data_IF_936714610050
#
_entry.id   IF_936714610050
#
_cell.length_a   1.000
_cell.length_b   1.000
_cell.length_c   1.000
_cell.angle_alpha   90.00
_cell.angle_beta   90.00
_cell.angle_gamma   90.00
#
_symmetry.space_group_name_H-M   'P 1'
#
loop_
_entity.id
_entity.type
_entity.pdbx_description
1 polymer ?
#
# COMPACT_ATOMS: atom_id res chain seq x y z
N UNK A 1 -15.54 1.56 43.32
CA UNK A 1 -15.26 1.85 41.70
C UNK A 1 -16.57 1.09 41.02
N UNK A 2 -17.12 1.90 40.98
CA UNK A 2 -18.43 1.13 40.08
C UNK A 2 -18.24 1.06 38.55
N UNK A 3 -17.88 -0.12 38.37
CA UNK A 3 -17.62 -0.35 36.88
C UNK A 3 -18.90 -0.29 35.80
N UNK A 4 -18.82 0.70 34.99
CA UNK A 4 -20.06 1.05 33.97
C UNK A 4 -19.70 0.44 32.77
N UNK A 5 -20.61 -0.25 32.61
CA UNK A 5 -20.55 -1.13 31.30
C UNK A 5 -20.58 -0.13 29.97
N UNK A 6 -19.79 0.44 29.37
CA UNK A 6 -20.13 0.91 28.06
C UNK A 6 -20.07 0.39 26.66
N UNK A 7 -21.29 -0.01 25.57
CA UNK A 7 -21.34 -0.31 24.33
C UNK A 7 -20.88 0.93 23.19
N UNK A 8 -20.23 0.45 22.59
CA UNK A 8 -20.03 1.27 21.49
C UNK A 8 -20.09 0.44 20.15
N UNK A 9 -20.86 0.63 19.07
CA UNK A 9 -21.54 -0.17 17.93
C UNK A 9 -20.67 1.07 17.19
N UNK A 10 -19.56 -0.04 16.04
CA UNK A 10 -19.03 0.63 15.11
C UNK A 10 -19.68 0.23 13.59
N UNK A 11 -20.19 0.83 12.82
CA UNK A 11 -20.64 0.18 11.32
C UNK A 11 -19.50 0.45 10.15
N UNK A 12 -19.21 -0.12 9.51
CA UNK A 12 -18.20 0.14 8.29
C UNK A 12 -18.55 -0.18 7.23
N UNK A 13 -18.71 0.53 6.00
CA UNK A 13 -18.97 0.61 4.53
C UNK A 13 -18.10 0.62 3.70
N UNK A 14 -17.59 0.09 3.11
CA UNK A 14 -16.86 -0.12 2.10
C UNK A 14 -16.64 -0.29 0.57
N UNK A 15 -15.98 0.31 -0.58
CA UNK A 15 -16.17 -0.35 -2.01
C UNK A 15 -14.89 -0.53 -2.09
N UNK A 16 -14.92 -1.52 -2.96
CA UNK A 16 -13.28 -1.46 -3.54
C UNK A 16 -13.50 -1.55 -5.58
N UNK A 17 -12.93 -0.92 -6.04
CA UNK A 17 -12.97 -0.74 -7.34
C UNK A 17 -11.86 -1.02 -7.98
N UNK A 18 -11.54 -1.62 -9.20
CA UNK A 18 -9.96 -2.45 -10.22
C UNK A 18 -10.65 -2.74 -11.39
N UNK A 19 -9.53 -1.74 -12.00
CA UNK A 19 -9.70 -1.82 -13.06
C UNK A 19 -8.47 -2.12 -13.69
N UNK A 20 -8.28 -2.89 -14.75
CA UNK A 20 -6.70 -3.87 -15.22
C UNK A 20 -6.78 -3.32 -17.05
N UNK A 21 -6.23 -2.58 -17.53
CA UNK A 21 -6.04 -3.11 -19.26
C UNK A 21 -4.68 -3.23 -19.67
N UNK A 22 -4.80 -3.70 -20.61
CA UNK A 22 -3.32 -4.84 -21.17
C UNK A 22 -3.66 -4.63 -22.81
N UNK A 23 -2.16 -3.54 -22.87
CA UNK A 23 -2.26 -3.25 -24.53
C UNK A 23 -0.60 -4.09 -24.78
N UNK A 24 -0.88 -5.07 -25.64
CA UNK A 24 0.29 -5.82 -26.28
C UNK A 24 2.04 -6.02 -25.00
N UNK A 25 2.48 -5.45 -24.79
CA UNK A 25 3.48 -5.92 -23.63
C UNK A 25 3.19 -5.16 -22.31
N UNK A 26 2.83 -4.08 -22.47
CA UNK A 26 2.03 -3.12 -21.39
C UNK A 26 0.86 -3.43 -20.58
N UNK A 27 0.98 -3.34 -19.66
CA UNK A 27 -0.40 -2.83 -18.68
C UNK A 27 -0.21 -1.70 -17.79
N UNK A 28 -1.65 -1.30 -17.69
CA UNK A 28 -2.25 -0.02 -16.73
C UNK A 28 -2.96 -0.64 -15.60
N UNK A 29 -2.85 -0.19 -14.63
CA UNK A 29 -4.05 -0.64 -13.45
C UNK A 29 -4.58 0.41 -12.72
N UNK A 30 -5.71 0.34 -12.16
CA UNK A 30 -6.03 1.43 -11.49
C UNK A 30 -6.92 0.78 -10.25
N UNK A 31 -6.98 1.20 -9.50
CA UNK A 31 -7.24 0.94 -8.25
C UNK A 31 -8.26 2.11 -7.54
N UNK A 32 -8.91 1.90 -6.48
CA UNK A 32 -9.63 2.71 -5.80
C UNK A 32 -10.31 2.20 -5.12
N UNK A 33 -10.36 2.56 -3.28
CA UNK A 33 -10.97 1.97 -2.21
C UNK A 33 -11.49 3.51 -1.56
N UNK A 34 -12.98 2.98 -0.74
CA UNK A 34 -13.11 4.01 0.04
C UNK A 34 -14.43 2.92 1.35
N UNK A 35 -13.35 3.81 2.42
CA UNK A 35 -14.13 3.28 3.67
C UNK A 35 -14.74 3.76 4.22
N UNK A 36 -16.45 3.90 5.24
CA UNK A 36 -16.92 5.08 5.41
C UNK A 36 -17.41 4.35 6.87
N UNK A 37 -16.56 5.12 8.13
CA UNK A 37 -16.69 4.94 9.69
C UNK A 37 -17.89 5.20 10.34
N UNK A 38 -18.77 5.14 11.21
CA UNK A 38 -19.70 5.42 11.68
C UNK A 38 -19.85 5.12 13.42
N UNK A 39 -18.96 5.13 14.37
CA UNK A 39 -18.98 5.21 15.19
C UNK A 39 -19.91 5.51 16.46
N UNK A 40 -20.60 4.90 17.03
CA UNK A 40 -21.66 5.45 18.05
C UNK A 40 -21.39 4.98 19.80
N UNK A 41 -21.64 5.40 20.74
CA UNK A 41 -21.61 5.44 22.24
C UNK A 41 -22.65 5.58 23.20
N UNK A 42 -22.58 4.81 24.14
CA UNK A 42 -23.92 4.91 24.85
C UNK A 42 -23.61 5.85 25.98
N UNK A 43 -22.10 5.98 25.71
CA UNK A 43 -21.59 7.03 27.19
C UNK A 43 -21.69 8.56 26.94
N UNK A 44 -22.49 9.35 27.39
CA UNK A 44 -22.28 10.94 27.12
C UNK A 44 -21.53 11.85 27.02
N UNK A 45 -20.24 11.39 26.95
CA UNK A 45 -19.02 11.54 26.56
C UNK A 45 -18.09 11.48 25.26
N UNK A 46 -18.66 10.34 24.65
CA UNK A 46 -18.39 9.79 23.59
C UNK A 46 -19.08 10.27 22.41
N UNK A 47 -17.63 11.33 21.92
CA UNK A 47 -18.23 11.79 20.08
C UNK A 47 -18.61 11.06 19.16
N UNK A 48 -19.49 11.25 18.51
CA UNK A 48 -19.95 10.05 17.12
C UNK A 48 -18.63 10.52 16.22
N UNK A 49 -18.24 9.17 16.37
CA UNK A 49 -16.89 9.57 14.93
C UNK A 49 -17.41 9.10 13.46
N UNK A 50 -17.75 10.02 12.28
CA UNK A 50 -17.59 9.81 10.94
C UNK A 50 -16.47 9.97 10.55
N UNK A 51 -15.62 8.88 10.21
CA UNK A 51 -14.24 9.04 9.28
C UNK A 51 -14.46 8.19 8.03
N UNK A 52 -13.32 8.78 7.11
CA UNK A 52 -13.68 8.20 5.81
C UNK A 52 -12.00 8.21 5.48
N UNK A 53 -11.67 6.52 4.95
CA UNK A 53 -10.09 6.07 5.12
C UNK A 53 -10.71 6.02 3.07
N UNK A 54 -9.64 6.79 2.21
CA UNK A 54 -9.44 6.20 0.85
C UNK A 54 -7.89 6.27 0.71
N UNK A 55 -8.25 4.77 -0.55
CA UNK A 55 -7.07 4.23 -0.90
C UNK A 55 -7.15 4.20 -2.39
N UNK A 56 -6.20 5.09 -3.14
CA UNK A 56 -6.50 4.71 -4.79
C UNK A 56 -5.11 4.70 -5.69
N UNK A 57 -4.75 4.32 -6.43
CA UNK A 57 -3.31 3.61 -6.78
C UNK A 57 -3.43 3.37 -8.53
N UNK A 58 -2.17 4.12 -9.04
CA UNK A 58 -2.10 3.62 -10.42
C UNK A 58 -0.85 2.44 -10.40
N UNK A 59 -0.81 1.55 -11.55
CA UNK A 59 0.29 0.57 -11.63
C UNK A 59 0.42 0.77 -12.99
N UNK A 60 1.80 0.72 -13.41
CA UNK A 60 2.29 -0.08 -14.77
C UNK A 60 3.28 -0.68 -15.20
N UNK A 61 3.02 -1.73 -16.08
CA UNK A 61 4.20 -2.31 -16.32
C UNK A 61 4.34 -1.69 -17.75
N UNK A 62 5.86 -1.37 -18.56
CA UNK A 62 5.34 -0.79 -19.65
C UNK A 62 7.02 -1.68 -19.97
N UNK A 63 6.67 -2.23 -21.10
CA UNK A 63 7.87 -2.72 -22.08
C UNK A 63 8.60 -1.25 -22.86
N UNK A 64 10.05 -1.25 -22.45
CA UNK A 64 10.93 -0.58 -22.86
C UNK A 64 11.58 -0.97 -23.84
N UNK A 65 12.67 0.39 -24.71
CA UNK A 65 13.64 -0.32 -25.83
C UNK A 65 14.63 -1.05 -25.12
N UNK A 66 15.56 -1.33 -25.87
CA UNK A 66 16.63 -2.28 -25.36
C UNK A 66 16.15 -3.86 -24.06
N UNK A 67 14.63 -3.91 -24.33
CA UNK A 67 14.47 -4.96 -23.51
C UNK A 67 14.50 -4.82 -22.04
N UNK A 68 14.46 -2.92 -21.58
CA UNK A 68 13.91 -3.24 -20.86
C UNK A 68 12.62 -3.18 -20.00
N UNK A 69 12.15 -3.51 -18.63
CA UNK A 69 10.64 -3.27 -18.23
C UNK A 69 10.86 -2.44 -17.13
N UNK A 70 9.72 -1.54 -16.99
CA UNK A 70 9.33 -0.56 -16.14
C UNK A 70 8.40 -1.08 -15.48
N UNK A 71 8.49 -1.56 -14.27
CA UNK A 71 7.31 -1.95 -13.64
C UNK A 71 6.84 -1.10 -12.22
N UNK A 72 5.78 -0.37 -12.02
CA UNK A 72 5.37 0.99 -11.16
C UNK A 72 4.50 1.01 -10.59
N UNK A 73 4.29 1.17 -9.21
CA UNK A 73 3.22 1.65 -8.39
C UNK A 73 3.42 2.62 -8.00
N UNK A 74 1.83 3.70 -7.84
CA UNK A 74 1.98 5.00 -7.09
C UNK A 74 0.17 4.45 -6.39
N UNK A 75 0.51 5.02 -4.87
CA UNK A 75 -0.33 4.76 -4.01
C UNK A 75 -0.74 6.08 -3.11
N UNK A 76 -1.94 6.44 -3.17
CA UNK A 76 -2.60 7.55 -2.27
C UNK A 76 -3.41 6.65 -1.19
N UNK A 77 -2.87 7.31 -0.24
CA UNK A 77 -3.67 6.81 1.09
C UNK A 77 -4.53 8.03 1.94
N UNK A 78 -4.98 8.40 2.09
CA UNK A 78 -6.00 9.49 2.80
C UNK A 78 -6.99 8.94 4.08
N UNK A 79 -6.86 9.95 4.97
CA UNK A 79 -7.69 9.49 6.17
C UNK A 79 -8.49 11.38 6.57
N UNK A 80 -9.54 10.80 7.00
CA UNK A 80 -10.34 12.05 7.08
C UNK A 80 -11.30 11.97 7.66
N UNK A 81 -11.94 12.90 8.81
CA UNK A 81 -12.90 12.90 9.88
C UNK A 81 -12.93 12.25 11.36
N UNK A 82 -11.73 12.26 11.36
CA UNK A 82 -11.11 11.49 12.57
C UNK A 82 -11.14 12.59 13.67
N UNK A 83 -11.49 12.70 14.66
CA UNK A 83 -10.97 13.99 15.78
C UNK A 83 -9.99 14.42 15.62
N UNK A 84 -8.88 13.72 16.01
CA UNK A 84 -7.47 14.29 16.14
C UNK A 84 -6.69 14.30 14.73
N UNK A 85 -6.51 15.36 14.52
CA UNK A 85 -5.84 16.24 13.26
C UNK A 85 -4.69 15.58 12.55
N UNK A 86 -3.98 14.60 13.91
CA UNK A 86 -2.64 13.78 13.20
C UNK A 86 -2.88 12.37 12.66
N UNK A 87 -4.63 11.83 12.89
CA UNK A 87 -5.37 11.17 12.36
C UNK A 87 -5.71 11.23 10.60
N UNK A 88 -5.76 12.65 10.65
CA UNK A 88 -6.17 13.05 9.01
C UNK A 88 -4.85 13.28 8.23
N UNK A 89 -4.77 12.56 7.78
CA UNK A 89 -3.33 12.38 7.11
C UNK A 89 -3.73 11.59 5.62
N UNK A 90 -2.30 12.05 4.69
CA UNK A 90 -2.05 11.82 3.10
C UNK A 90 -0.73 11.20 3.53
N UNK A 91 -0.48 9.95 2.26
CA UNK A 91 0.52 9.18 2.45
C UNK A 91 0.70 9.27 1.20
N UNK A 92 1.57 9.32 0.17
CA UNK A 92 1.81 8.77 -1.52
C UNK A 92 2.74 7.97 -1.31
N UNK A 93 2.68 7.28 -1.50
CA UNK A 93 3.71 5.89 -1.60
C UNK A 93 4.06 5.82 -3.23
N UNK A 94 5.02 5.81 -3.96
CA UNK A 94 5.64 5.75 -4.99
C UNK A 94 7.21 4.45 -5.08
N UNK A 95 6.57 3.23 -5.42
CA UNK A 95 7.71 1.89 -6.14
C UNK A 95 7.58 1.67 -7.24
N UNK A 96 9.09 1.50 -7.57
CA UNK A 96 9.40 1.47 -9.17
C UNK A 96 10.47 0.07 -9.24
N UNK A 97 10.56 -0.52 -10.75
CA UNK A 97 11.60 -1.61 -10.90
C UNK A 97 11.81 -1.33 -11.91
N UNK A 98 12.72 -1.13 -12.28
CA UNK A 98 13.50 -1.23 -13.70
C UNK A 98 14.52 -2.55 -13.65
N UNK A 99 13.65 -3.38 -15.10
CA UNK A 99 14.60 -4.95 -15.08
C UNK A 99 15.20 -5.19 -16.61
N UNK A 100 16.40 -5.48 -16.81
CA UNK A 100 16.81 -6.01 -18.00
C UNK A 100 17.22 -7.22 -18.31
N UNK A 101 16.84 -8.08 -19.29
CA UNK A 101 17.72 -9.56 -19.38
C UNK A 101 18.69 -9.44 -20.26
N UNK A 102 19.63 -9.83 -19.83
CA UNK A 102 20.76 -10.39 -20.59
C UNK A 102 21.41 -11.63 -21.09
N UNK A 103 22.06 -12.35 -21.94
CA UNK A 103 22.51 -13.61 -22.45
C UNK A 103 21.63 -14.15 -22.63
N UNK A 104 20.31 -13.95 -23.43
CA UNK A 104 19.08 -14.17 -23.75
C UNK A 104 17.91 -14.44 -22.89
N UNK A 105 18.54 -13.72 -21.60
CA UNK A 105 17.38 -14.38 -20.83
C UNK A 105 18.28 -15.23 -19.95
N UNK A 106 19.56 -15.49 -19.73
CA UNK A 106 20.46 -16.09 -18.59
C UNK A 106 20.63 -15.40 -17.18
N UNK A 107 21.06 -13.81 -17.57
CA UNK A 107 21.15 -13.05 -16.40
C UNK A 107 19.75 -12.16 -16.69
N UNK A 108 19.49 -11.63 -14.97
CA UNK A 108 18.21 -10.78 -15.26
C UNK A 108 18.74 -9.37 -13.84
N UNK A 109 18.99 -8.05 -14.63
CA UNK A 109 19.37 -7.49 -13.60
C UNK A 109 18.42 -6.39 -13.26
N UNK A 110 17.99 -6.49 -12.04
CA UNK A 110 16.74 -5.59 -11.50
C UNK A 110 17.32 -4.36 -10.86
N UNK A 111 17.02 -3.28 -10.38
CA UNK A 111 16.85 -2.50 -9.39
C UNK A 111 14.88 -1.74 -9.35
N UNK A 112 15.28 -2.24 -7.81
CA UNK A 112 14.21 -1.57 -7.01
C UNK A 112 14.00 -0.53 -6.60
N UNK A 113 13.18 0.62 -6.29
CA UNK A 113 13.30 1.73 -5.38
C UNK A 113 11.87 1.95 -4.89
N UNK A 114 11.74 1.71 -3.53
CA UNK A 114 10.77 1.75 -2.47
C UNK A 114 10.51 2.85 -2.13
N UNK A 115 9.09 3.29 -1.88
CA UNK A 115 8.76 4.82 -1.22
C UNK A 115 10.12 5.85 -1.76
N UNK A 116 10.03 6.17 -3.06
CA UNK A 116 11.26 7.38 -3.06
C UNK A 116 10.32 8.57 -2.40
N UNK A 117 9.32 8.75 -2.72
CA UNK A 117 8.94 10.44 -1.45
C UNK A 117 9.60 10.20 -0.50
N UNK A 118 9.49 9.04 0.24
CA UNK A 118 9.99 9.23 1.71
C UNK A 118 8.86 9.09 2.60
N UNK A 119 7.93 8.72 2.31
CA UNK A 119 6.31 9.27 3.21
C UNK A 119 5.84 7.89 3.89
N UNK A 120 6.27 6.81 3.75
CA UNK A 120 6.17 5.66 4.44
C UNK A 120 6.06 6.04 5.88
N UNK A 121 4.95 5.64 6.51
CA UNK A 121 4.84 6.26 8.02
C UNK A 121 4.92 4.94 9.09
N UNK A 122 5.95 5.21 10.40
CA UNK A 122 6.39 3.72 11.03
C UNK A 122 5.39 4.17 12.23
N UNK A 123 4.31 4.84 12.11
CA UNK A 123 3.36 4.82 13.29
C UNK A 123 1.78 4.60 12.44
N UNK A 124 1.27 3.06 13.37
CA UNK A 124 -0.36 3.24 12.78
C UNK A 124 -1.27 3.08 13.93
N UNK A 125 -2.30 4.18 13.65
CA UNK A 125 -2.70 4.76 14.67
C UNK A 125 -4.55 4.60 14.22
N UNK A 126 -4.61 3.80 15.40
CA UNK A 126 -6.45 3.09 15.55
C UNK A 126 -7.04 3.59 16.54
N UNK A 127 -8.20 4.39 16.52
CA UNK A 127 -9.04 4.44 17.07
C UNK A 127 -10.09 3.30 17.99
N UNK A 128 -10.31 3.14 19.15
CA UNK A 128 -11.63 2.13 18.98
C UNK A 128 -12.52 2.41 20.46
N UNK A 129 -13.16 1.78 21.02
CA UNK A 129 -14.35 1.75 22.08
C UNK A 129 -12.90 1.88 23.47
N UNK A 130 -12.11 1.31 23.82
CA UNK A 130 -11.18 1.65 24.33
C UNK A 130 -10.48 2.75 24.77
N UNK A 131 -9.92 3.27 23.34
CA UNK A 131 -9.20 4.44 23.08
C UNK A 131 -8.06 4.64 22.12
N UNK A 132 -7.20 5.59 21.98
CA UNK A 132 -6.18 5.34 20.89
C UNK A 132 -4.88 4.22 20.83
N UNK A 133 -4.77 3.40 20.35
CA UNK A 133 -3.93 2.53 19.60
C UNK A 133 -2.75 2.96 18.85
N UNK A 134 -1.45 3.69 19.27
CA UNK A 134 -0.65 3.47 18.29
C UNK A 134 0.95 2.68 18.11
N UNK A 135 0.67 2.00 16.75
CA UNK A 135 1.47 0.80 16.97
C UNK A 135 3.03 1.54 15.86
N UNK A 136 3.95 1.31 16.20
CA UNK A 136 4.86 1.55 16.34
C UNK A 136 5.98 0.71 15.61
N UNK A 137 6.28 0.66 14.08
CA UNK A 137 7.45 -0.16 13.40
C UNK A 137 8.69 0.19 13.24
N UNK A 138 9.21 -0.52 13.04
CA UNK A 138 11.03 -0.55 12.78
C UNK A 138 10.93 -1.19 11.12
N UNK A 139 10.87 0.34 10.50
CA UNK A 139 10.59 0.07 8.66
C UNK A 139 11.78 0.09 8.51
N UNK A 140 12.32 0.43 7.39
CA UNK A 140 13.25 0.79 6.22
C UNK A 140 12.67 1.95 5.74
N UNK A 141 12.72 3.27 6.10
CA UNK A 141 11.85 3.83 4.70
C UNK A 141 12.77 3.98 3.39
N UNK A 142 12.57 4.94 2.38
CA UNK A 142 13.28 5.01 1.11
C UNK A 142 14.38 4.08 1.32
N UNK A 143 14.42 2.27 0.04
CA UNK A 143 15.85 2.20 -0.23
C UNK A 143 15.59 1.94 -1.32
N UNK A 144 16.85 1.69 -2.15
CA UNK A 144 17.01 0.99 -3.51
C UNK A 144 17.62 -0.42 -3.28
N UNK A 145 17.50 -1.72 -4.03
CA UNK A 145 17.68 -2.77 -4.20
C UNK A 145 18.39 -3.03 -5.15
N UNK A 146 19.61 -3.36 -5.23
CA UNK A 146 20.09 -4.16 -6.91
C UNK A 146 19.88 -5.61 -7.09
N UNK A 147 19.48 -6.03 -7.93
CA UNK A 147 19.39 -7.54 -8.03
C UNK A 147 19.89 -8.64 -9.21
N UNK A 148 20.68 -9.16 -9.23
CA UNK A 148 21.70 -9.89 -10.22
C UNK A 148 20.57 -11.56 -10.37
N UNK A 149 20.05 -12.15 -11.26
CA UNK A 149 19.39 -13.60 -11.32
C UNK A 149 20.26 -14.04 -12.34
N UNK A 150 20.72 -15.09 -12.14
CA UNK A 150 21.52 -15.78 -13.17
C UNK A 150 20.86 -17.04 -12.77
N UNK A 151 20.80 -17.73 -13.97
CA UNK A 151 20.18 -19.29 -14.33
C UNK A 151 20.97 -19.97 -15.00
N UNK A 152 21.07 -21.36 -14.27
CA UNK A 152 21.84 -22.23 -14.51
C UNK A 152 21.61 -23.14 -15.17
N UNK A 153 21.55 -23.56 -16.51
CA UNK A 153 20.83 -24.73 -17.18
C UNK A 153 22.15 -25.75 -17.28
N UNK A 154 21.52 -26.57 -15.81
CA UNK A 154 22.55 -27.99 -16.33
C UNK A 154 21.94 -28.93 -16.88
N UNK A 155 22.53 -29.14 -18.58
CA UNK A 155 21.98 -30.41 -18.87
C UNK A 155 22.38 -31.62 -18.61
N UNK A 156 20.88 -32.43 -18.24
CA UNK A 156 20.64 -34.08 -17.70
C UNK A 156 21.69 -34.51 -18.51
N UNK A 157 22.36 -35.25 -18.37
CA UNK A 157 23.21 -35.77 -19.57
C UNK A 157 22.14 -37.13 -19.83
N UNK A 158 21.69 -37.52 -21.22
CA UNK A 158 21.60 -38.30 -21.32
C UNK A 158 22.67 -39.82 -21.67
N UNK A 159 21.39 -40.51 -20.90
CA UNK A 159 22.40 -41.97 -20.34
C UNK A 159 21.64 -42.80 -21.60
#
# INVERSE_FOLDING_TARGET
>A
VEMKKSIVKTSTISEDLRLDYKLGKHSLGVNAYVACLHSNGEQKDFETLDAYNYHYGLSAVLALPFRFSFDTDLSMYSRRGYGESVMNDDNLLWNFRLSRPFFKGKLVVKADAFDVFHQLKKVDRTINAQGRVEKYYNTVPRYVLIHAIYRFHVAKGKK
#
